data_IF_596440173138
#
_entry.id   IF_596440173138
#
_cell.length_a   1.000
_cell.length_b   1.000
_cell.length_c   1.000
_cell.angle_alpha   90.00
_cell.angle_beta   90.00
_cell.angle_gamma   90.00
#
_symmetry.space_group_name_H-M   'P 1'
#
loop_
_entity.id
_entity.type
_entity.pdbx_description
1 polymer ?
#
# COMPACT_ATOMS: atom_id res chain seq x y z
N UNK A 1 10.63 9.19 -71.82
CA UNK A 1 12.00 8.71 -70.99
C UNK A 1 12.03 9.76 -69.85
N UNK A 2 11.77 10.99 -70.08
CA UNK A 2 11.87 12.16 -68.70
C UNK A 2 10.63 12.41 -67.59
N UNK A 3 9.27 11.89 -67.74
CA UNK A 3 8.23 11.30 -67.27
C UNK A 3 8.42 9.86 -66.55
N UNK A 4 9.08 8.76 -66.80
CA UNK A 4 9.24 7.89 -65.57
C UNK A 4 10.35 8.37 -64.74
N UNK A 5 11.60 9.00 -64.75
CA UNK A 5 12.65 9.55 -63.92
C UNK A 5 11.88 10.15 -62.73
N UNK A 6 10.62 10.66 -63.28
CA UNK A 6 10.44 11.45 -62.27
C UNK A 6 9.36 11.09 -61.27
N UNK A 7 8.73 10.22 -61.78
CA UNK A 7 7.47 8.98 -61.08
C UNK A 7 8.69 8.49 -60.05
N UNK A 8 9.86 7.67 -60.61
CA UNK A 8 10.57 7.00 -60.16
C UNK A 8 11.02 7.51 -58.71
N UNK A 9 11.32 9.35 -58.82
CA UNK A 9 11.95 10.02 -58.14
C UNK A 9 10.92 10.45 -56.77
N UNK A 10 9.91 10.43 -57.34
CA UNK A 10 8.38 10.65 -56.38
C UNK A 10 7.81 9.54 -55.18
N UNK A 11 8.31 8.25 -56.04
CA UNK A 11 7.82 7.19 -55.43
C UNK A 11 8.96 7.23 -54.08
N UNK A 12 10.43 6.92 -54.45
CA UNK A 12 11.86 7.29 -53.64
C UNK A 12 11.43 8.21 -52.48
N UNK A 13 11.17 8.72 -52.86
CA UNK A 13 10.89 10.01 -51.83
C UNK A 13 9.71 10.08 -50.52
N UNK A 14 8.48 9.41 -51.43
CA UNK A 14 7.48 8.54 -50.38
C UNK A 14 7.83 7.43 -49.64
N UNK A 15 8.94 6.63 -50.34
CA UNK A 15 9.08 5.64 -49.45
C UNK A 15 9.99 5.83 -48.44
N UNK A 16 11.01 6.48 -48.74
CA UNK A 16 12.05 7.47 -47.65
C UNK A 16 11.21 8.19 -46.51
N UNK A 17 9.97 8.51 -46.61
CA UNK A 17 9.25 9.36 -45.97
C UNK A 17 8.36 8.65 -45.11
N UNK A 18 7.82 7.18 -45.24
CA UNK A 18 6.96 6.43 -45.06
C UNK A 18 8.29 5.25 -44.14
N UNK A 19 9.07 5.14 -44.56
CA UNK A 19 10.14 4.39 -43.07
C UNK A 19 11.10 5.08 -42.25
N UNK A 20 11.13 6.71 -42.68
CA UNK A 20 11.13 7.65 -41.18
C UNK A 20 9.84 7.72 -40.22
N UNK A 21 8.66 7.49 -41.12
CA UNK A 21 7.23 7.95 -39.75
C UNK A 21 7.44 6.28 -39.37
N UNK A 22 7.82 5.37 -39.99
CA UNK A 22 7.58 3.74 -39.41
C UNK A 22 8.69 3.72 -38.58
N UNK A 23 9.65 4.52 -38.37
CA UNK A 23 10.87 3.98 -37.38
C UNK A 23 10.38 4.87 -36.57
N UNK A 24 10.06 6.35 -36.67
CA UNK A 24 9.61 7.22 -35.27
C UNK A 24 8.16 6.06 -34.31
N UNK A 25 7.11 6.14 -35.50
CA UNK A 25 6.40 4.94 -34.92
C UNK A 25 6.61 4.15 -33.83
N UNK A 26 7.50 2.74 -34.53
CA UNK A 26 7.94 1.87 -33.31
C UNK A 26 8.81 2.36 -32.30
N UNK A 27 9.50 3.53 -32.74
CA UNK A 27 10.18 3.95 -30.96
C UNK A 27 9.04 4.66 -30.18
N UNK A 28 7.99 5.45 -30.58
CA UNK A 28 7.18 5.49 -29.59
C UNK A 28 6.16 4.38 -29.12
N UNK A 29 6.00 3.12 -30.02
CA UNK A 29 5.28 2.08 -29.69
C UNK A 29 6.20 1.65 -28.44
N UNK A 30 7.48 1.64 -28.52
CA UNK A 30 8.79 0.78 -27.76
C UNK A 30 8.58 1.25 -26.45
N UNK A 31 8.69 2.65 -26.13
CA UNK A 31 8.36 4.07 -24.87
C UNK A 31 7.17 3.61 -24.44
N UNK A 32 5.86 3.29 -25.49
CA UNK A 32 4.83 2.95 -24.57
C UNK A 32 4.35 1.80 -23.79
N UNK A 33 4.85 0.46 -24.72
CA UNK A 33 4.72 -0.82 -24.22
C UNK A 33 6.16 -1.06 -22.89
N UNK A 34 6.76 -0.20 -23.03
CA UNK A 34 7.51 0.09 -21.49
C UNK A 34 7.02 0.89 -20.34
N UNK A 35 6.45 1.78 -20.58
CA UNK A 35 5.65 2.31 -19.84
C UNK A 35 4.51 1.32 -19.18
N UNK A 36 3.94 1.00 -19.82
CA UNK A 36 2.59 -0.08 -19.56
C UNK A 36 3.07 -1.33 -18.67
N UNK A 37 4.11 -1.89 -19.73
CA UNK A 37 4.75 -2.69 -18.69
C UNK A 37 5.57 -2.65 -17.58
N UNK A 38 6.01 -1.50 -17.15
CA UNK A 38 6.66 -1.51 -15.89
C UNK A 38 5.27 -0.77 -14.91
N UNK A 39 4.06 -0.54 -15.54
CA UNK A 39 2.89 0.08 -14.86
C UNK A 39 2.24 -1.37 -14.29
N UNK A 40 1.82 -2.42 -15.39
CA UNK A 40 1.75 -3.57 -14.87
C UNK A 40 2.57 -4.76 -13.76
N UNK A 41 3.98 -4.54 -13.68
CA UNK A 41 4.64 -4.99 -12.72
C UNK A 41 3.61 -5.07 -11.47
N UNK A 42 4.20 -6.25 -10.60
CA UNK A 42 3.50 -6.49 -9.62
C UNK A 42 3.99 -5.63 -8.59
N UNK A 43 4.98 -5.04 -7.89
CA UNK A 43 5.26 -4.15 -7.35
C UNK A 43 5.12 -3.15 -7.05
N UNK A 44 4.45 -2.58 -8.60
CA UNK A 44 3.46 -1.22 -9.11
C UNK A 44 1.97 -1.16 -8.68
N UNK A 45 1.06 -2.57 -8.58
CA UNK A 45 0.23 -3.10 -8.75
C UNK A 45 -0.21 -3.17 -7.20
N UNK A 46 0.93 -4.15 -6.60
CA UNK A 46 0.95 -4.00 -4.64
C UNK A 46 0.80 -2.68 -4.52
N UNK A 47 1.72 -1.73 -5.11
CA UNK A 47 1.59 -0.75 -4.50
C UNK A 47 0.85 0.56 -4.56
N UNK A 48 0.01 0.74 -5.79
CA UNK A 48 -1.07 1.07 -6.05
C UNK A 48 -2.15 0.77 -5.00
N UNK A 49 -2.51 -1.13 -5.53
CA UNK A 49 -3.34 -1.51 -4.13
C UNK A 49 -3.58 -0.98 -2.97
N UNK A 50 -2.27 -1.33 -2.07
CA UNK A 50 -2.32 -0.65 -0.99
C UNK A 50 -2.63 1.23 -0.49
N UNK A 51 -1.58 1.64 -1.67
CA UNK A 51 -2.02 3.26 -1.60
C UNK A 51 -3.36 3.89 -1.56
N UNK A 52 -4.22 2.71 -2.21
CA UNK A 52 -5.80 2.82 -2.57
C UNK A 52 -6.58 2.37 -1.37
N UNK A 53 -6.45 1.56 -0.82
CA UNK A 53 -6.69 0.98 0.56
C UNK A 53 -6.49 1.60 1.28
N UNK A 54 -5.55 1.94 1.65
CA UNK A 54 -5.15 3.25 3.32
C UNK A 54 -5.55 4.14 2.64
N UNK A 55 -5.91 5.01 1.13
CA UNK A 55 -6.92 6.33 0.73
C UNK A 55 -8.13 6.37 1.06
N UNK A 56 -8.50 4.94 0.89
CA UNK A 56 -10.16 4.70 1.45
C UNK A 56 -10.66 4.81 2.73
N UNK A 57 -11.52 5.67 3.13
CA UNK A 57 -11.85 5.95 4.28
C UNK A 57 -12.38 5.00 4.98
N UNK A 58 -12.90 4.36 4.44
CA UNK A 58 -13.57 3.20 5.47
C UNK A 58 -12.69 1.94 5.72
N UNK A 59 -12.09 1.67 4.45
CA UNK A 59 -10.93 0.79 4.85
C UNK A 59 -9.44 1.15 5.85
N UNK A 60 -9.27 2.96 5.88
CA UNK A 60 -8.54 3.49 6.93
C UNK A 60 -9.07 3.09 8.40
N UNK A 61 -10.12 3.20 8.65
CA UNK A 61 -10.86 2.92 10.00
C UNK A 61 -10.44 1.35 10.24
N UNK A 62 -10.75 0.59 9.63
CA UNK A 62 -11.14 -1.01 9.56
C UNK A 62 -9.50 -1.53 9.83
N UNK A 63 -8.47 -0.42 9.17
CA UNK A 63 -6.81 -1.34 9.26
C UNK A 63 -6.91 -0.50 10.57
N UNK A 64 -7.20 1.03 11.39
CA UNK A 64 -6.46 1.12 12.57
C UNK A 64 -7.35 0.84 14.03
N UNK A 65 -8.90 0.12 13.43
CA UNK A 65 -9.27 -1.13 14.57
C UNK A 65 -8.83 -2.14 14.46
N UNK A 66 -8.21 -2.66 13.45
CA UNK A 66 -7.71 -3.88 13.60
C UNK A 66 -6.01 -4.05 14.09
N UNK A 67 -5.04 -3.08 14.35
CA UNK A 67 -3.80 -2.82 14.30
C UNK A 67 -4.50 -2.31 16.07
N UNK A 68 -5.14 -1.94 16.44
CA UNK A 68 -5.50 -1.28 17.42
C UNK A 68 -5.65 -2.43 18.52
N UNK A 69 -6.47 -3.32 17.54
CA UNK A 69 -7.36 -4.60 18.51
C UNK A 69 -6.29 -5.75 18.67
N UNK A 70 -5.21 -5.81 17.57
CA UNK A 70 -3.66 -6.71 17.52
C UNK A 70 -3.24 -6.65 18.37
N UNK A 71 -2.64 -5.44 18.40
CA UNK A 71 -1.62 -4.88 19.54
C UNK A 71 -2.24 -4.85 20.57
N UNK A 72 -3.53 -4.29 21.06
CA UNK A 72 -4.33 -4.49 21.62
C UNK A 72 -4.50 -5.92 22.70
N UNK A 73 -4.82 -6.72 21.81
CA UNK A 73 -4.76 -8.19 22.23
C UNK A 73 -3.45 -8.87 22.88
N UNK A 74 -2.44 -8.53 21.90
CA UNK A 74 -0.96 -9.18 22.08
C UNK A 74 -0.57 -8.51 23.25
N UNK A 75 -1.21 -7.40 23.74
CA UNK A 75 -0.63 -6.43 25.15
C UNK A 75 -1.52 -7.13 25.68
N UNK A 76 -2.43 -7.40 26.19
CA UNK A 76 -3.36 -7.80 26.87
C UNK A 76 -3.18 -9.39 27.26
N UNK A 77 -2.77 -10.74 26.07
CA UNK A 77 -2.71 -11.34 26.20
C UNK A 77 -0.97 -11.86 27.14
N UNK A 78 -0.40 -10.64 26.80
CA UNK A 78 1.03 -10.96 27.45
C UNK A 78 1.16 -10.18 29.08
N UNK A 79 0.37 -9.52 29.29
CA UNK A 79 -0.31 -9.22 30.53
C UNK A 79 -1.12 -9.85 31.26
N UNK A 80 -2.35 -10.78 30.77
CA UNK A 80 -2.99 -11.70 31.44
C UNK A 80 -2.64 -13.23 31.59
N UNK A 81 -2.66 -13.55 30.34
CA UNK A 81 -2.27 -14.96 29.96
C UNK A 81 -0.94 -15.25 30.18
N UNK A 82 0.46 -14.49 29.50
CA UNK A 82 2.00 -14.93 29.27
C UNK A 82 2.01 -15.32 30.84
N UNK A 83 3.23 -16.25 31.30
CA UNK A 83 4.16 -16.95 31.89
C UNK A 83 5.46 -15.70 32.17
N UNK A 84 4.77 -14.38 32.35
CA UNK A 84 5.53 -13.47 33.04
C UNK A 84 6.15 -13.51 34.38
N UNK A 85 7.38 -13.83 34.61
CA UNK A 85 7.57 -13.67 36.24
C UNK A 85 7.11 -12.97 36.81
N UNK A 86 6.07 -13.08 37.54
CA UNK A 86 5.61 -12.45 38.54
C UNK A 86 5.04 -10.76 39.01
N UNK A 87 6.34 -10.09 38.69
CA UNK A 87 6.02 -8.30 38.70
C UNK A 87 4.87 -7.74 38.34
N UNK A 88 4.91 -7.67 37.11
CA UNK A 88 3.88 -7.12 36.35
C UNK A 88 2.27 -7.20 36.99
N UNK A 89 1.79 -8.57 36.77
CA UNK A 89 0.92 -9.02 37.74
C UNK A 89 0.53 -8.14 39.28
N UNK A 90 1.46 -8.72 39.94
CA UNK A 90 1.56 -8.55 41.32
C UNK A 90 1.31 -7.40 41.72
N UNK A 91 2.25 -5.84 40.88
CA UNK A 91 1.43 -4.70 41.09
C UNK A 91 0.18 -4.25 40.20
N UNK A 92 -0.26 -4.91 39.40
CA UNK A 92 -1.71 -5.01 38.65
C UNK A 92 -2.85 -5.26 39.79
N UNK A 93 -2.50 -6.45 39.98
CA UNK A 93 -3.22 -6.82 41.39
C UNK A 93 -3.53 -6.34 42.66
N UNK A 94 -2.05 -5.43 43.08
CA UNK A 94 -2.18 -4.48 44.15
C UNK A 94 -2.53 -3.11 43.90
N UNK A 95 -2.90 -2.63 43.20
CA UNK A 95 -3.61 -1.61 42.62
C UNK A 95 -4.98 -2.15 42.52
N UNK A 96 -5.67 -3.05 41.81
CA UNK A 96 -6.97 -3.46 41.82
C UNK A 96 -7.30 -3.25 43.03
N UNK A 97 -7.08 -3.83 44.46
CA UNK A 97 -7.00 -4.22 45.19
C UNK A 97 -6.77 -2.88 46.04
N UNK A 98 -5.97 -1.94 46.22
CA UNK A 98 -6.20 -0.92 46.81
C UNK A 98 -7.33 0.23 46.67
N UNK A 99 -7.23 0.03 44.99
CA UNK A 99 -8.73 0.84 44.66
C UNK A 99 -10.11 0.16 45.14
N UNK A 100 -10.06 -1.11 44.96
CA UNK A 100 -11.20 -1.68 45.44
C UNK A 100 -11.44 -1.43 47.24
N UNK A 101 -10.34 -1.42 47.84
CA UNK A 101 -10.51 -1.51 49.54
C UNK A 101 -10.94 -0.18 49.69
N UNK A 102 -10.28 1.00 49.10
CA UNK A 102 -10.76 2.14 49.29
C UNK A 102 -11.82 2.41 48.63
N UNK A 103 -12.45 2.12 47.96
CA UNK A 103 -13.79 2.69 47.45
C UNK A 103 -14.62 1.95 48.66
N UNK A 104 -14.68 0.42 48.94
CA UNK A 104 -15.19 -0.04 50.13
C UNK A 104 -15.34 0.54 51.31
N UNK A 105 -13.91 1.11 51.91
CA UNK A 105 -13.66 1.61 53.26
C UNK A 105 -14.09 2.70 53.32
N UNK A 106 -14.51 3.67 52.63
CA UNK A 106 -15.09 5.02 52.26
C UNK A 106 -16.82 4.41 51.86
N UNK A 107 -16.78 3.91 51.21
CA UNK A 107 -18.43 3.49 51.79
C UNK A 107 -18.88 2.77 53.06
N UNK A 108 -17.82 2.42 54.06
CA UNK A 108 -18.20 1.89 55.33
C UNK A 108 -17.56 2.60 56.26
N UNK A 109 -17.37 3.63 56.00
CA UNK A 109 -16.93 5.09 56.91
C UNK A 109 -17.79 6.18 57.26
N UNK A 110 -19.05 5.79 56.58
CA UNK A 110 -19.94 6.94 57.06
C UNK A 110 -21.62 5.71 57.37
#
# INVERSE_FOLDING_TARGET
MKSYKNQSHLLNTRIQALEIKKEQDLIALKVELNSVYNELRPSRLIKRAVTDAVEAPEIRENLIESIISLTGGYISKKLLVGKSKSVYKKILGFALQYISTKIISDKFKK
#
